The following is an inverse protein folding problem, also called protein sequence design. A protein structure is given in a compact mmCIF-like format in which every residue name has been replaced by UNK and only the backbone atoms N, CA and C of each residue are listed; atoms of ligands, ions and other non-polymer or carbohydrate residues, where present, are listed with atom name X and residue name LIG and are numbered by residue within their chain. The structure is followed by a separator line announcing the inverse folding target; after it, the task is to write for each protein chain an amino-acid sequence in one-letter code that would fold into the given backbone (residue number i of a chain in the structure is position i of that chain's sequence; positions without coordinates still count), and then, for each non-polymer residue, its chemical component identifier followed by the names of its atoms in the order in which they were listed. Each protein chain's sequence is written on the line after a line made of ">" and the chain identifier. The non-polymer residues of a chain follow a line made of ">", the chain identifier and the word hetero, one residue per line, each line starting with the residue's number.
data_IF_861881904981
#
_entry.id   IF_861881904981
#
_cell.length_a   1.000
_cell.length_b   1.000
_cell.length_c   1.000
_cell.angle_alpha   90.00
_cell.angle_beta   90.00
_cell.angle_gamma   90.00
#
_symmetry.space_group_name_H-M   'P 1'
#
loop_
_entity.id
_entity.type
_entity.pdbx_description
1 polymer ?
#
# COMPACT_ATOMS: atom_id res chain seq x y z
N UNK A 1 2.10 11.94 5.06
CA UNK A 1 2.21 11.49 4.05
C UNK A 1 1.18 10.63 4.25
N UNK A 2 1.03 9.43 5.08
CA UNK A 2 -0.34 8.83 5.58
C UNK A 2 -1.31 9.35 5.76
N UNK A 3 -1.54 10.57 5.94
CA UNK A 3 -3.28 10.97 5.86
C UNK A 3 -3.26 12.08 4.58
N UNK A 4 -2.47 11.84 3.83
CA UNK A 4 -2.49 12.66 2.40
C UNK A 4 -2.66 12.33 1.15
N UNK A 5 -2.15 10.64 1.73
CA UNK A 5 -2.40 9.57 0.56
C UNK A 5 -3.73 9.04 0.93
N UNK A 6 -4.07 8.60 2.47
CA UNK A 6 -5.59 8.69 2.51
C UNK A 6 -6.43 9.35 1.89
N UNK A 7 -6.69 10.62 1.88
CA UNK A 7 -7.35 11.63 0.87
C UNK A 7 -7.12 11.38 -0.24
N UNK A 8 -5.90 11.07 -1.01
CA UNK A 8 -6.39 10.93 -2.35
C UNK A 8 -7.05 9.95 -2.67
N UNK A 9 -6.69 8.65 -1.83
CA UNK A 9 -7.65 7.49 -2.45
C UNK A 9 -9.19 7.88 -1.91
N UNK A 10 -9.39 8.80 -1.47
CA UNK A 10 -10.91 9.00 -0.60
C UNK A 10 -11.68 9.55 -1.79
N UNK A 11 -10.66 10.73 -2.69
CA UNK A 11 -10.62 11.69 -3.97
C UNK A 11 -10.87 10.25 -5.19
N UNK A 12 -9.79 9.83 -5.27
CA UNK A 12 -10.57 8.99 -6.42
C UNK A 12 -11.14 7.82 -6.78
N UNK A 13 -11.51 7.66 -5.14
CA UNK A 13 -12.92 6.44 -5.18
C UNK A 13 -13.97 7.32 -5.36
N UNK A 14 -14.27 8.24 -4.98
CA UNK A 14 -15.68 9.05 -4.79
C UNK A 14 -16.17 9.05 -6.31
N UNK A 15 -15.55 8.96 -7.05
CA UNK A 15 -15.74 9.12 -8.69
C UNK A 15 -15.68 10.86 -9.23
N UNK A 16 -15.18 11.28 -8.46
CA UNK A 16 -14.36 12.78 -8.85
C UNK A 16 -12.81 12.38 -8.99
N UNK A 17 -11.88 10.94 -8.86
CA UNK A 17 -11.02 11.01 -8.71
C UNK A 17 -10.18 11.76 -10.48
N UNK A 18 -9.23 12.59 -10.34
CA UNK A 18 -8.84 13.48 -11.39
C UNK A 18 -7.37 12.54 -11.71
N UNK A 19 -6.96 12.75 -12.86
CA UNK A 19 -5.97 11.74 -13.20
C UNK A 19 -4.43 11.94 -12.22
N UNK A 20 -4.63 12.96 -11.78
CA UNK A 20 -3.76 13.38 -10.84
C UNK A 20 -3.78 13.02 -9.41
N UNK A 21 -4.79 12.49 -8.67
CA UNK A 21 -4.86 11.39 -8.15
C UNK A 21 -4.35 10.76 -7.75
N UNK A 22 -4.43 9.74 -8.90
CA UNK A 22 -4.17 8.78 -9.38
C UNK A 22 -2.22 8.37 -9.99
N UNK A 23 -1.68 9.60 -10.26
CA UNK A 23 -0.49 9.52 -10.39
C UNK A 23 0.22 9.75 -8.79
N UNK A 24 -0.46 10.66 -8.26
CA UNK A 24 -0.07 10.78 -6.80
C UNK A 24 0.00 9.84 -6.21
N UNK A 25 -0.86 8.90 -5.92
CA UNK A 25 -1.24 7.69 -5.21
C UNK A 25 -0.12 6.47 -6.07
N UNK A 26 0.28 6.61 -7.57
CA UNK A 26 1.17 5.87 -7.93
C UNK A 26 2.60 5.96 -6.99
N UNK A 27 2.76 7.54 -6.91
CA UNK A 27 4.36 7.98 -6.60
C UNK A 27 4.51 7.37 -5.75
N UNK A 28 3.69 7.34 -4.43
CA UNK A 28 3.50 6.95 -2.78
C UNK A 28 3.95 5.67 -2.74
N UNK A 29 3.02 4.92 -3.59
CA UNK A 29 3.24 3.55 -3.85
C UNK A 29 4.58 3.19 -4.36
N UNK A 30 4.75 3.62 -5.03
CA UNK A 30 6.49 3.21 -5.55
C UNK A 30 7.56 3.72 -5.11
N UNK A 31 7.42 5.11 -3.97
CA UNK A 31 7.68 5.64 -3.22
C UNK A 31 8.22 4.18 -2.31
N UNK A 32 6.95 3.39 -1.81
CA UNK A 32 7.67 2.64 -0.71
C UNK A 32 7.28 1.09 -0.84
N UNK A 33 7.22 0.71 -2.36
CA UNK A 33 7.52 -0.33 -2.84
C UNK A 33 9.21 -0.80 -3.17
N UNK A 34 9.93 0.44 -3.19
CA UNK A 34 11.37 0.56 -3.70
C UNK A 34 12.24 0.88 -2.21
N UNK A 35 11.39 1.28 -1.49
CA UNK A 35 12.24 1.58 -0.11
C UNK A 35 12.72 1.09 0.34
N UNK A 36 12.74 -0.75 0.07
CA UNK A 36 13.04 -1.65 1.09
C UNK A 36 14.64 -1.83 0.95
N UNK A 37 14.37 -2.18 -0.78
CA UNK A 37 16.09 -2.08 -1.31
C UNK A 37 17.10 -1.00 -0.89
N UNK A 38 16.34 -0.47 -1.09
CA UNK A 38 17.08 1.28 -0.58
C UNK A 38 17.66 1.46 0.80
N UNK A 39 16.72 0.66 2.04
CA UNK A 39 17.33 0.79 2.98
C UNK A 39 17.94 -0.68 3.62
N UNK A 40 17.81 -1.22 3.00
CA UNK A 40 18.86 -2.53 3.45
C UNK A 40 20.29 -2.86 3.43
N UNK A 41 20.50 -1.96 2.83
CA UNK A 41 22.06 -2.25 3.06
C UNK A 41 22.58 -0.99 4.53
N UNK A 42 21.93 -0.53 5.15
CA UNK A 42 21.88 0.64 5.99
C UNK A 42 21.61 -0.22 7.37
N UNK A 43 20.07 -0.87 7.37
CA UNK A 43 19.44 -1.75 8.49
C UNK A 43 20.46 -3.08 8.16
N UNK A 44 20.92 -3.33 7.40
CA UNK A 44 22.36 -4.72 7.86
C UNK A 44 23.29 -4.70 8.37
N UNK A 45 23.19 -3.70 8.54
CA UNK A 45 24.69 -2.29 9.45
C UNK A 45 24.58 -2.35 10.93
N UNK A 46 23.64 -2.93 11.51
CA UNK A 46 23.28 -2.19 13.15
C UNK A 46 22.23 -3.12 13.35
N UNK A 47 22.69 -4.17 14.53
CA UNK A 47 21.71 -4.55 15.45
C UNK A 47 20.60 -3.75 15.87
N UNK A 48 20.62 -2.81 16.16
CA UNK A 48 19.68 -1.64 16.45
C UNK A 48 18.86 -0.86 15.25
N UNK A 49 19.09 -1.57 14.09
CA UNK A 49 18.16 -1.14 13.33
C UNK A 49 17.26 -2.78 12.70
N UNK A 50 17.32 -3.63 13.42
CA UNK A 50 17.03 -4.93 12.87
C UNK A 50 15.21 -4.72 13.00
N UNK A 51 15.14 -4.37 14.18
CA UNK A 51 13.09 -4.27 14.37
C UNK A 51 12.76 -3.41 12.92
N UNK A 52 13.28 -2.63 12.38
CA UNK A 52 12.98 -1.74 11.14
C UNK A 52 12.42 -2.78 9.92
N UNK A 53 13.58 -3.98 9.93
CA UNK A 53 13.37 -4.94 8.65
C UNK A 53 12.07 -5.37 8.52
N UNK A 54 11.39 -5.51 9.27
CA UNK A 54 9.89 -6.10 9.26
C UNK A 54 9.11 -5.22 8.79
N UNK A 55 9.40 -4.09 9.04
CA UNK A 55 8.24 -3.25 8.83
C UNK A 55 8.43 -2.25 7.96
N UNK A 56 10.02 -2.20 7.12
CA UNK A 56 10.21 -1.99 6.05
C UNK A 56 9.90 -2.88 4.37
N UNK A 57 9.72 -4.33 5.11
CA UNK A 57 9.21 -5.42 4.12
C UNK A 57 7.58 -5.08 3.93
N UNK A 58 6.98 -5.10 5.39
CA UNK A 58 5.78 -4.43 4.96
C UNK A 58 5.40 -3.49 4.12
N UNK A 59 6.03 -2.48 4.52
CA UNK A 59 5.39 -1.24 3.65
C UNK A 59 6.08 -1.40 2.13
N UNK A 60 6.66 -2.21 1.73
CA UNK A 60 7.28 -2.27 0.52
C UNK A 60 6.60 -3.40 -0.15
N UNK A 61 6.01 -4.44 0.26
CA UNK A 61 4.56 -5.06 0.03
C UNK A 61 3.41 -4.36 -0.12
N UNK A 62 3.15 -3.30 1.01
CA UNK A 62 1.99 -2.27 0.63
C UNK A 62 2.25 -1.69 -0.67
N UNK A 63 3.40 -1.19 -1.06
CA UNK A 63 3.38 -0.39 -1.95
C UNK A 63 2.97 -1.20 -3.40
N UNK A 64 3.43 -2.66 -3.82
CA UNK A 64 3.52 -3.56 -4.47
C UNK A 64 1.68 -3.86 -4.02
N UNK A 65 1.63 -3.66 -3.31
CA UNK A 65 -0.45 -4.22 -3.00
C UNK A 65 -1.24 -3.67 -3.46
N UNK A 66 -0.95 -2.22 -3.33
CA UNK A 66 -1.48 -1.05 -4.08
C UNK A 66 -1.18 -0.68 -5.18
N UNK A 67 -0.72 -0.73 -5.85
CA UNK A 67 -0.10 -0.50 -7.16
C UNK A 67 -0.78 -1.40 -8.19
N UNK A 68 -0.98 -2.63 -7.77
CA UNK A 68 -1.34 -3.58 -8.48
C UNK A 68 -3.11 -3.36 -8.42
N UNK A 69 -3.75 -2.85 -7.13
CA UNK A 69 -4.83 -2.26 -6.93
C UNK A 69 -5.18 -1.29 -7.94
N UNK A 70 -4.02 -0.30 -8.01
CA UNK A 70 -4.38 1.13 -9.00
C UNK A 70 -4.71 0.64 -10.14
N UNK A 71 -3.78 -0.76 -11.06
CA UNK A 71 -3.46 -0.85 -12.26
C UNK A 71 -5.15 -1.79 -12.37
N UNK A 72 -5.41 -2.31 -11.43
CA UNK A 72 -6.88 -2.71 -11.52
C UNK A 72 -8.29 -2.09 -11.96
N UNK A 73 -7.93 -1.06 -10.96
CA UNK A 73 -8.57 0.47 -11.20
C UNK A 73 -8.96 1.34 -12.51
N UNK A 74 -7.61 1.51 -12.80
CA UNK A 74 -7.24 1.86 -14.27
C UNK A 74 -7.71 0.99 -15.51
N UNK A 75 -7.39 -0.06 -15.21
CA UNK A 75 -7.98 -0.83 -16.81
C UNK A 75 -9.48 -1.44 -16.37
N UNK A 76 -10.48 -0.57 -15.15
CA UNK A 76 -11.60 -0.99 -15.32
C UNK A 76 -11.83 -2.48 -15.45
N UNK A 77 -11.23 -3.23 -14.56
CA UNK A 77 -11.05 -4.44 -14.57
C UNK A 77 -10.81 -5.22 -12.93
N UNK A 78 -12.06 -5.81 -12.73
CA UNK A 78 -11.97 -6.96 -11.26
C UNK A 78 -11.15 -6.92 -11.03
N UNK A 79 -10.38 -6.93 -9.83
CA UNK A 79 -9.40 -8.46 -9.33
C UNK A 79 -10.23 -9.57 -8.90
N UNK A 80 -9.70 -10.83 -9.01
CA UNK A 80 -10.13 -11.67 -8.72
C UNK A 80 -10.32 -11.93 -7.53
N UNK A 81 -11.72 -12.82 -6.54
CA UNK A 81 -12.07 -12.59 -5.32
C UNK A 81 -10.89 -13.28 -4.64
N UNK A 82 -10.18 -14.33 -5.23
CA UNK A 82 -8.89 -15.01 -3.98
C UNK A 82 -7.97 -14.27 -4.42
N UNK A 83 -7.47 -13.01 -5.29
CA UNK A 83 -6.80 -11.99 -5.03
C UNK A 83 -7.30 -11.37 -4.14
N UNK A 84 -8.31 -10.60 -3.93
CA UNK A 84 -9.08 -9.61 -3.03
C UNK A 84 -8.75 -10.32 -1.53
N UNK A 85 -9.18 -11.81 -1.67
CA UNK A 85 -8.85 -12.00 -0.57
C UNK A 85 -8.02 -12.42 0.22
N UNK A 86 -6.82 -12.77 -0.72
CA UNK A 86 -5.24 -12.88 0.06
C UNK A 86 -4.82 -11.20 0.45
N UNK A 87 -4.97 -10.21 -0.43
CA UNK A 87 -4.40 -9.24 0.16
C UNK A 87 -5.30 -8.46 1.07
N UNK A 88 -6.82 -8.80 1.11
CA UNK A 88 -7.17 -8.17 2.63
C UNK A 88 -6.58 -9.10 3.55
N UNK A 89 -6.42 -10.66 3.71
CA UNK A 89 -5.46 -11.08 4.66
C UNK A 89 -4.07 -10.46 5.48
N UNK A 90 -3.48 -9.80 4.14
CA UNK A 90 -2.04 -9.56 4.65
C UNK A 90 -2.53 -8.35 5.30
N UNK A 91 -3.15 -7.37 4.84
CA UNK A 91 -3.51 -5.92 5.22
C UNK A 91 -4.41 -5.91 6.70
N UNK A 92 -4.80 -7.18 6.89
CA UNK A 92 -4.99 -6.90 8.70
C UNK A 92 -4.09 -7.47 9.35
N UNK A 93 -3.29 -8.45 9.01
CA UNK A 93 -1.79 -8.14 9.74
C UNK A 93 -0.81 -7.24 9.72
N UNK A 94 -0.61 -6.45 8.88
CA UNK A 94 -0.09 -5.43 8.74
C UNK A 94 -0.45 -4.34 9.39
N UNK A 95 -2.09 -4.20 10.02
CA UNK A 95 -2.40 -3.21 10.86
C UNK A 95 -1.81 -3.70 12.24
N UNK A 96 -1.65 -4.94 12.74
CA UNK A 96 -0.99 -4.57 13.73
C UNK A 96 0.13 -4.08 13.88
N UNK A 97 0.77 -3.72 15.68
CA UNK A 97 1.63 -3.00 15.82
C UNK A 97 2.98 -4.14 15.88
N UNK A 98 4.14 -3.62 15.07
CA UNK A 98 5.71 -4.39 15.04
C UNK A 98 6.29 -3.02 15.88
N UNK A 99 7.30 -3.70 17.00
CA UNK A 99 8.05 -3.02 17.29
C UNK A 99 7.41 -1.69 18.03
N UNK A 100 6.28 -1.74 18.43
CA UNK A 100 5.61 -0.59 19.01
C UNK A 100 5.14 0.60 17.88
N UNK A 101 5.25 0.74 16.20
CA UNK A 101 4.91 1.21 15.20
C UNK A 101 3.96 0.88 14.56
N UNK A 102 3.36 1.24 14.37
CA UNK A 102 1.88 1.35 13.18
C UNK A 102 2.74 1.67 11.62
N UNK A 103 1.82 0.80 11.22
CA UNK A 103 1.85 1.39 9.40
C UNK A 103 0.29 2.29 8.82
N UNK A 104 0.68 2.98 9.40
CA UNK A 104 -0.42 4.39 8.82
C UNK A 104 -0.95 4.47 7.88
N UNK A 105 -0.31 3.76 6.43
CA UNK A 105 -0.89 3.74 4.93
C UNK A 105 -1.84 2.55 4.64
N UNK A 106 -1.84 1.61 5.50
CA UNK A 106 -2.99 0.13 5.41
C UNK A 106 -4.07 0.40 5.01
N UNK A 107 -5.01 1.68 5.93
CA UNK A 107 -6.13 1.55 5.20
C UNK A 107 -6.54 2.00 4.13
N UNK A 108 -5.70 3.00 3.27
CA UNK A 108 -5.77 3.31 2.15
C UNK A 108 -5.47 2.20 1.15
N UNK A 109 -4.31 1.60 1.06
CA UNK A 109 -4.11 0.27 0.71
C UNK A 109 -5.32 -0.69 0.22
N UNK A 110 -6.29 -0.75 1.72
CA UNK A 110 -7.58 -1.67 1.98
C UNK A 110 -8.38 -0.99 0.61
N UNK A 111 -8.76 0.12 1.21
CA UNK A 111 -9.39 0.76 0.08
C UNK A 111 -9.36 0.35 -1.22
N UNK A 112 -8.24 0.88 -1.86
CA UNK A 112 -7.77 0.13 -3.09
C UNK A 112 -8.03 -0.85 -3.61
N UNK A 113 -7.42 -1.77 -2.97
CA UNK A 113 -7.93 -3.29 -2.71
C UNK A 113 -9.33 -3.64 -2.91
N UNK A 114 -10.39 -3.35 -2.14
CA UNK A 114 -11.56 -3.77 -2.12
C UNK A 114 -12.43 -2.79 -2.63
N UNK A 115 -11.94 -1.70 -3.46
CA UNK A 115 -12.73 -1.32 -4.89
C UNK A 115 -12.20 -1.68 -5.87
N UNK A 116 -11.04 -2.33 -5.86
CA UNK A 116 -10.64 -3.62 -7.30
C UNK A 116 -11.47 -4.47 -7.45
N UNK A 117 -11.29 -5.09 -6.02
CA UNK A 117 -12.57 -6.06 -6.43
C UNK A 117 -14.15 -6.32 -6.65
N UNK A 118 -14.42 -5.02 -7.03
CA UNK A 118 -15.73 -4.60 -6.88
C UNK A 118 -15.62 -3.93 -8.53
N UNK A 119 -15.10 -3.25 -9.02
CA UNK A 119 -15.07 -2.63 -9.82
C UNK A 119 -15.75 -4.06 -11.16
N UNK A 120 -16.59 -2.73 -11.85
CA UNK A 120 -17.96 -3.51 -13.20
C UNK A 120 -17.30 -2.40 -14.26
#
# INVERSE_FOLDING_TARGET
>A
MARNFGNAVDRLLSGGGAQCDCEQIRDWLVLWRDNDAKLEPTLQRSFLLQEAVPLSQDLSRLGSIGLEALDHLSNKRAASASWTSEQLRFLENAKKPRAELLIMVVPGVQRLVEDAGRAH
#
